data_IF_052008394778
#
_entry.id   IF_052008394778
#
_cell.length_a   1.000
_cell.length_b   1.000
_cell.length_c   1.000
_cell.angle_alpha   90.00
_cell.angle_beta   90.00
_cell.angle_gamma   90.00
#
_symmetry.space_group_name_H-M   'P 1'
#
loop_
_entity.id
_entity.type
_entity.pdbx_description
1 polymer ?
#
# COMPACT_ATOMS: atom_id res chain seq x y z
N UNK A 1 -11.97 22.98 8.52
CA UNK A 1 -13.67 21.75 8.14
C UNK A 1 -13.85 21.58 9.62
N UNK A 2 -14.74 21.54 10.44
CA UNK A 2 -15.28 20.83 11.50
C UNK A 2 -15.24 18.98 11.29
N UNK A 3 -14.86 18.26 11.96
CA UNK A 3 -14.76 17.21 11.76
C UNK A 3 -16.07 16.27 11.48
N UNK A 4 -16.66 15.90 11.07
CA UNK A 4 -18.11 15.44 11.56
C UNK A 4 -17.84 13.52 11.77
N UNK A 5 -18.23 13.38 12.68
CA UNK A 5 -17.85 12.65 13.07
C UNK A 5 -19.00 10.93 12.52
N UNK A 6 -18.89 9.97 11.89
CA UNK A 6 -19.50 9.31 11.58
C UNK A 6 -19.33 7.54 11.64
N UNK A 7 -20.45 6.72 12.29
CA UNK A 7 -20.37 5.81 12.41
C UNK A 7 -20.62 5.13 11.44
N UNK A 8 -19.76 3.91 11.19
CA UNK A 8 -19.82 2.86 10.32
C UNK A 8 -19.71 1.28 10.95
N UNK A 9 -20.29 0.33 10.59
CA UNK A 9 -20.17 -1.21 10.66
C UNK A 9 -18.47 -1.72 10.48
N UNK A 10 -18.10 -1.87 11.52
CA UNK A 10 -16.60 -2.35 11.71
C UNK A 10 -16.15 -3.53 10.76
N UNK A 11 -17.09 -4.51 10.23
CA UNK A 11 -16.97 -6.00 9.66
C UNK A 11 -16.48 -5.16 7.97
N UNK A 12 -17.44 -4.38 7.90
CA UNK A 12 -16.50 -3.25 6.34
C UNK A 12 -15.90 -3.04 6.21
N UNK A 13 -15.47 -2.27 7.14
CA UNK A 13 -14.05 -1.58 7.43
C UNK A 13 -12.67 -2.38 7.35
N UNK A 14 -11.32 -1.75 6.95
CA UNK A 14 -10.06 -2.03 7.15
C UNK A 14 -9.22 -0.93 7.95
N UNK A 15 -8.48 -1.73 8.58
CA UNK A 15 -7.27 -0.77 9.07
C UNK A 15 -6.10 -0.43 7.35
N UNK A 16 -5.86 0.90 7.58
CA UNK A 16 -5.00 1.40 6.32
C UNK A 16 -3.78 2.20 6.63
N UNK A 17 -2.59 2.21 6.30
CA UNK A 17 -1.49 2.74 5.90
C UNK A 17 -1.48 4.15 4.96
N UNK A 18 -0.68 4.99 5.45
CA UNK A 18 -0.01 5.64 3.88
C UNK A 18 1.38 5.20 4.08
N UNK A 19 1.50 4.60 3.13
CA UNK A 19 3.40 4.26 2.99
C UNK A 19 4.18 5.66 2.55
N UNK A 20 3.80 6.54 2.11
CA UNK A 20 4.46 7.40 2.18
C UNK A 20 4.90 7.86 3.33
N UNK A 21 4.12 7.68 4.11
CA UNK A 21 4.56 8.66 5.85
C UNK A 21 4.47 7.57 6.67
N UNK A 22 4.97 6.32 6.53
CA UNK A 22 5.08 5.15 7.81
C UNK A 22 6.25 5.37 8.09
N UNK A 23 5.94 6.02 9.76
CA UNK A 23 7.45 5.61 10.37
C UNK A 23 7.46 4.84 11.61
N UNK A 24 7.89 4.04 11.48
CA UNK A 24 8.16 2.70 12.94
C UNK A 24 8.24 3.47 14.04
N UNK A 25 7.36 3.09 14.94
CA UNK A 25 7.49 3.91 16.30
C UNK A 25 6.70 5.30 16.95
N UNK A 26 6.19 4.97 15.87
CA UNK A 26 5.38 6.29 16.06
C UNK A 26 3.64 6.53 15.65
N UNK A 27 3.23 7.17 16.56
CA UNK A 27 1.64 7.39 16.71
C UNK A 27 0.74 7.44 15.24
N UNK A 28 0.68 5.97 14.51
CA UNK A 28 0.33 6.08 12.99
C UNK A 28 -1.04 6.39 13.78
N UNK A 29 -1.71 7.47 13.44
CA UNK A 29 -3.16 7.86 13.43
C UNK A 29 -3.69 6.54 12.57
N UNK A 30 -4.56 6.04 13.18
CA UNK A 30 -5.13 4.77 12.98
C UNK A 30 -6.26 5.61 12.20
N UNK A 31 -5.83 4.89 10.70
CA UNK A 31 -7.21 5.32 9.31
C UNK A 31 -7.70 4.11 9.47
N UNK A 32 -8.73 4.38 8.98
CA UNK A 32 -9.75 3.09 8.63
C UNK A 32 -10.31 3.58 7.14
N UNK A 33 -10.34 2.15 6.60
CA UNK A 33 -10.99 2.79 4.78
C UNK A 33 -12.43 1.74 5.05
N UNK A 34 -13.38 1.91 4.24
CA UNK A 34 -14.15 1.10 4.17
C UNK A 34 -14.10 0.15 3.09
N UNK A 35 -14.22 -0.68 3.13
CA UNK A 35 -13.51 -1.90 2.38
C UNK A 35 -14.69 -2.68 1.56
N UNK A 36 -15.50 -2.24 0.78
CA UNK A 36 -16.39 -3.31 0.13
C UNK A 36 -16.54 -4.57 -0.72
N UNK A 37 -15.60 -5.23 0.08
CA UNK A 37 -15.05 -6.78 -0.53
C UNK A 37 -14.80 -7.55 -0.02
N UNK A 38 -15.16 -9.20 -0.18
CA UNK A 38 -15.02 -10.52 0.55
C UNK A 38 -14.16 -11.19 -0.91
N UNK A 39 -13.24 -11.91 0.08
CA UNK A 39 -11.89 -12.34 -0.66
C UNK A 39 -12.10 -12.00 -1.76
N UNK A 40 -11.57 -10.38 -1.74
CA UNK A 40 -10.94 -9.41 -2.96
C UNK A 40 -12.43 -9.47 -4.17
N UNK A 41 -13.74 -10.11 -3.99
CA UNK A 41 -14.60 -9.62 -4.98
C UNK A 41 -15.51 -8.40 -4.13
N UNK A 42 -16.06 -7.71 -5.27
CA UNK A 42 -16.72 -6.81 -4.36
C UNK A 42 -18.30 -7.08 -4.18
N UNK A 43 -18.48 -6.95 -3.22
CA UNK A 43 -19.79 -7.29 -2.89
C UNK A 43 -20.99 -6.55 -3.50
N UNK A 44 -22.60 -7.32 -3.78
CA UNK A 44 -23.42 -6.41 -4.47
C UNK A 44 -23.77 -5.42 -3.57
N UNK A 45 -24.68 -4.36 -4.39
CA UNK A 45 -25.41 -3.22 -3.94
C UNK A 45 -26.11 -3.67 -3.08
N UNK A 46 -26.94 -4.49 -3.35
CA UNK A 46 -28.19 -4.84 -2.47
C UNK A 46 -27.60 -5.81 -1.20
N UNK A 47 -26.94 -5.99 -1.24
CA UNK A 47 -25.97 -6.85 0.03
C UNK A 47 -25.48 -5.84 0.79
N UNK A 48 -24.58 -4.84 0.16
CA UNK A 48 -23.96 -4.03 1.13
C UNK A 48 -25.22 -2.97 1.70
N UNK A 49 -26.45 -2.71 1.09
CA UNK A 49 -27.16 -1.88 1.68
C UNK A 49 -28.13 -2.48 3.12
N UNK A 50 -28.28 -3.93 2.25
CA UNK A 50 -28.91 -4.79 3.56
C UNK A 50 -28.35 -4.97 4.69
N UNK A 51 -26.85 -5.61 4.52
CA UNK A 51 -25.82 -6.10 5.41
C UNK A 51 -25.03 -4.50 5.88
N UNK A 52 -24.99 -3.55 5.65
CA UNK A 52 -24.07 -2.14 6.49
C UNK A 52 -24.77 -1.68 5.81
N UNK A 53 -25.81 -0.59 6.06
CA UNK A 53 -26.78 0.16 6.21
C UNK A 53 -25.74 1.70 6.59
N UNK A 54 -25.16 1.97 7.29
CA UNK A 54 -24.31 2.57 7.62
C UNK A 54 -23.04 3.44 7.00
N UNK A 55 -22.62 2.19 6.36
CA UNK A 55 -21.41 2.14 5.51
C UNK A 55 -22.10 2.84 3.93
N UNK A 56 -23.18 2.06 3.50
CA UNK A 56 -24.13 2.46 1.91
C UNK A 56 -24.43 3.99 2.28
N UNK A 57 -25.51 4.20 3.41
CA UNK A 57 -25.42 5.63 3.52
C UNK A 57 -24.35 6.69 3.40
N UNK A 58 -23.11 6.41 3.90
CA UNK A 58 -21.85 7.25 3.86
C UNK A 58 -22.08 7.41 2.57
N UNK A 59 -21.20 6.20 2.08
CA UNK A 59 -21.25 6.39 0.08
C UNK A 59 -21.34 7.00 -0.43
N UNK A 60 -23.63 6.74 -0.72
CA UNK A 60 -23.78 7.08 -1.22
C UNK A 60 -23.88 8.53 -1.03
N UNK A 61 -24.03 9.43 0.15
CA UNK A 61 -23.61 10.41 0.16
C UNK A 61 -22.35 11.17 -0.42
N UNK A 62 -21.35 10.36 -0.80
CA UNK A 62 -20.18 10.44 -1.88
C UNK A 62 -20.14 10.35 -2.91
N UNK A 63 -21.46 9.78 -3.42
CA UNK A 63 -21.34 8.92 -4.72
C UNK A 63 -21.09 10.28 -5.76
N UNK A 64 -21.41 11.32 -6.08
CA UNK A 64 -20.89 12.14 -7.15
C UNK A 64 -19.13 11.92 -6.99
N UNK A 65 -18.42 12.09 -5.83
CA UNK A 65 -17.29 12.32 -5.82
C UNK A 65 -16.71 11.04 -6.04
N UNK A 66 -17.12 9.89 -5.69
CA UNK A 66 -16.44 8.77 -6.08
C UNK A 66 -16.78 8.60 -7.51
N UNK A 67 -18.23 8.59 -8.12
CA UNK A 67 -18.15 8.73 -9.63
C UNK A 67 -17.18 9.39 -10.51
N UNK A 68 -16.85 10.71 -10.10
CA UNK A 68 -15.56 11.62 -10.68
C UNK A 68 -14.11 11.05 -10.70
N UNK A 69 -14.19 9.48 -9.87
CA UNK A 69 -12.51 9.12 -10.15
C UNK A 69 -12.48 8.76 -11.45
N UNK A 70 -11.45 8.47 -11.91
CA UNK A 70 -10.59 7.94 -13.01
C UNK A 70 -11.02 8.93 -14.29
N UNK A 71 -10.96 10.05 -14.36
CA UNK A 71 -11.73 11.55 -14.70
C UNK A 71 -13.06 10.94 -15.36
N UNK A 72 -14.05 10.51 -14.69
CA UNK A 72 -15.38 10.53 -14.88
C UNK A 72 -15.79 9.20 -15.31
N UNK A 73 -15.11 8.05 -15.83
CA UNK A 73 -15.04 6.79 -16.72
C UNK A 73 -15.14 5.99 -15.56
N UNK A 74 -15.53 6.05 -14.40
CA UNK A 74 -15.92 4.99 -13.50
C UNK A 74 -17.17 4.72 -13.68
N UNK A 75 -16.88 2.93 -13.29
CA UNK A 75 -18.18 2.16 -13.64
C UNK A 75 -19.39 2.56 -12.67
N UNK A 76 -20.27 3.37 -13.18
CA UNK A 76 -21.44 3.82 -12.10
C UNK A 76 -22.71 2.50 -11.85
N UNK A 77 -22.57 1.48 -12.25
CA UNK A 77 -22.92 0.57 -11.70
C UNK A 77 -22.21 -0.36 -10.71
N UNK A 78 -21.29 -0.09 -10.61
CA UNK A 78 -19.87 -0.49 -9.20
C UNK A 78 -19.47 0.99 -8.55
N UNK A 79 -20.18 2.01 -8.34
CA UNK A 79 -19.53 3.34 -8.44
C UNK A 79 -18.91 3.12 -6.70
N UNK A 80 -19.19 2.49 -5.72
CA UNK A 80 -18.55 2.18 -4.40
C UNK A 80 -17.41 1.22 -4.45
N UNK A 81 -17.17 0.72 -5.97
CA UNK A 81 -15.67 -0.33 -5.95
C UNK A 81 -14.52 0.73 -6.02
N UNK A 82 -13.45 0.06 -5.63
CA UNK A 82 -12.10 0.68 -5.39
C UNK A 82 -11.87 1.09 -7.22
N UNK A 83 -10.91 2.59 -7.20
CA UNK A 83 -10.79 2.74 -8.60
C UNK A 83 -10.10 1.57 -9.46
N UNK A 84 -8.99 0.92 -8.65
CA UNK A 84 -8.51 -0.42 -9.12
C UNK A 84 -8.53 -1.54 -8.34
N UNK A 85 -8.43 -2.51 -9.37
CA UNK A 85 -8.87 -4.01 -8.69
C UNK A 85 -7.35 -4.77 -7.82
N UNK A 86 -6.33 -4.30 -8.81
CA UNK A 86 -4.97 -4.82 -8.47
C UNK A 86 -3.89 -5.01 -7.63
N UNK A 87 -5.07 -4.04 -6.56
CA UNK A 87 -4.35 -3.86 -5.11
C UNK A 87 -4.99 -4.84 -3.96
N UNK A 88 -6.14 -5.89 -4.74
CA UNK A 88 -7.57 -6.06 -3.38
C UNK A 88 -6.18 -7.07 -3.02
N UNK A 89 -6.20 -8.29 -3.92
CA UNK A 89 -5.07 -9.73 -3.56
C UNK A 89 -3.96 -9.10 -2.82
N UNK A 90 -3.42 -7.86 -3.28
CA UNK A 90 -1.27 -8.04 -2.93
C UNK A 90 -1.39 -6.93 -1.65
N UNK A 91 -2.82 -6.19 -1.21
CA UNK A 91 -2.21 -5.41 -0.39
C UNK A 91 -2.42 -5.53 0.82
N UNK A 92 -2.59 -7.33 1.20
CA UNK A 92 -3.01 -7.64 2.39
C UNK A 92 -1.71 -8.31 2.92
N UNK A 93 -1.54 -8.63 4.11
CA UNK A 93 -0.44 -10.42 4.75
C UNK A 93 1.09 -9.40 4.78
N UNK A 94 2.06 -9.87 5.02
CA UNK A 94 3.52 -9.62 5.18
C UNK A 94 4.43 -8.87 4.05
N UNK A 95 4.37 -7.97 4.36
CA UNK A 95 5.22 -6.71 3.30
C UNK A 95 5.87 -6.05 3.85
N UNK A 96 6.95 -5.68 2.50
CA UNK A 96 7.74 -4.45 3.21
C UNK A 96 6.98 -2.89 1.88
N UNK A 97 6.35 -1.90 2.45
CA UNK A 97 6.33 -0.47 2.46
C UNK A 97 7.24 0.32 1.80
N UNK A 98 7.31 1.25 0.98
CA UNK A 98 7.99 2.01 0.56
C UNK A 98 7.11 3.43 -0.42
N UNK A 99 7.91 4.74 0.08
CA UNK A 99 7.64 5.58 -0.61
C UNK A 99 7.29 5.66 -1.93
N UNK A 100 6.69 6.29 -2.95
CA UNK A 100 7.04 6.63 -4.54
C UNK A 100 8.05 7.59 -4.92
N UNK A 101 8.75 8.49 -4.00
CA UNK A 101 9.90 8.91 -3.83
C UNK A 101 10.81 9.01 -2.48
N UNK A 102 11.99 8.70 -2.36
CA UNK A 102 13.17 8.73 -1.45
C UNK A 102 13.99 9.71 -1.98
N UNK A 103 14.97 9.97 -0.51
CA UNK A 103 15.99 10.53 -1.31
C UNK A 103 17.02 9.77 -1.05
N UNK A 104 17.05 8.13 -0.04
CA UNK A 104 17.89 7.31 0.54
C UNK A 104 16.87 6.24 0.17
N UNK A 105 17.23 5.18 -0.08
CA UNK A 105 16.56 3.90 0.55
C UNK A 105 15.66 3.70 1.65
N UNK A 106 14.21 3.62 1.91
CA UNK A 106 13.70 3.78 3.40
C UNK A 106 12.80 2.93 2.76
N UNK A 107 12.46 1.43 2.80
CA UNK A 107 11.90 0.51 2.98
C UNK A 107 11.37 0.49 4.57
N UNK A 108 10.23 -0.03 4.60
CA UNK A 108 9.73 -0.77 6.10
C UNK A 108 8.90 -1.77 6.00
N UNK A 109 9.01 -2.68 7.13
CA UNK A 109 8.06 -3.98 7.45
C UNK A 109 6.92 -3.28 7.72
N UNK A 110 5.43 -3.60 7.33
CA UNK A 110 4.25 -3.61 7.66
C UNK A 110 4.45 -4.47 8.97
N UNK A 111 4.08 -3.54 10.04
CA UNK A 111 4.20 -4.47 11.73
C UNK A 111 2.60 -5.11 11.23
N UNK A 112 1.65 -4.86 11.10
CA UNK A 112 0.24 -5.83 10.59
C UNK A 112 -0.08 -6.72 9.59
N UNK A 113 -0.14 -8.11 8.93
CA UNK A 113 -0.68 -8.27 7.81
C UNK A 113 -1.87 -7.65 7.40
N UNK A 114 -3.19 -7.33 8.26
CA UNK A 114 -4.55 -7.04 8.21
C UNK A 114 -4.30 -5.38 7.89
N UNK A 115 -3.41 -5.02 7.80
CA UNK A 115 -3.60 -3.85 7.22
C UNK A 115 -3.31 -3.51 5.84
N UNK A 116 -4.17 -2.50 4.89
CA UNK A 116 -4.01 -2.50 3.79
C UNK A 116 -3.28 -1.04 3.33
N UNK A 117 -2.54 -0.86 2.20
CA UNK A 117 -1.96 0.66 2.58
C UNK A 117 -2.63 1.60 1.12
N UNK A 118 -1.98 3.00 0.53
CA UNK A 118 -2.04 3.79 0.05
C UNK A 118 -0.93 4.51 -0.77
N UNK A 119 -0.67 5.00 -1.17
CA UNK A 119 0.21 6.31 -1.82
C UNK A 119 1.39 5.71 -1.43
N UNK A 120 1.67 4.75 -1.83
CA UNK A 120 2.99 3.96 -2.06
C UNK A 120 3.31 2.66 -2.66
N UNK A 121 4.50 1.91 -2.62
CA UNK A 121 4.53 0.41 -3.44
C UNK A 121 4.74 -0.32 -1.75
N UNK A 122 4.18 -1.78 -2.93
CA UNK A 122 4.81 -3.22 -1.70
C UNK A 122 5.19 -3.71 -1.99
N UNK A 123 6.47 -4.88 -1.69
CA UNK A 123 7.50 -5.83 -2.49
C UNK A 123 6.96 -6.61 -0.74
N UNK A 124 6.76 -7.92 -1.85
CA UNK A 124 5.90 -9.11 -0.92
C UNK A 124 7.33 -10.34 -1.78
N UNK A 125 8.12 -10.98 -0.66
CA UNK A 125 8.79 -12.18 -1.41
C UNK A 125 7.80 -12.89 -1.89
N UNK A 126 8.38 -13.46 -3.02
CA UNK A 126 7.29 -14.50 -3.79
C UNK A 126 7.79 -15.92 -3.44
N UNK A 127 8.65 -16.30 -2.67
CA UNK A 127 9.20 -17.78 -2.38
C UNK A 127 10.57 -17.46 -0.89
N UNK A 128 10.56 -18.38 -0.67
CA UNK A 128 11.12 -18.39 1.05
C UNK A 128 12.38 -17.77 0.98
N UNK A 129 12.40 -16.52 0.67
CA UNK A 129 13.33 -15.18 1.21
C UNK A 129 12.72 -14.79 1.94
N UNK A 130 13.19 -14.80 3.43
CA UNK A 130 12.85 -14.25 4.63
C UNK A 130 12.91 -12.27 4.32
N UNK A 131 11.81 -12.01 4.88
CA UNK A 131 11.41 -10.88 4.38
C UNK A 131 12.08 -9.78 5.27
N UNK A 132 12.66 -10.17 6.40
CA UNK A 132 13.76 -9.33 7.50
C UNK A 132 15.13 -9.31 6.53
N UNK A 133 15.40 -10.58 5.96
CA UNK A 133 17.03 -9.76 5.10
C UNK A 133 16.70 -9.16 3.55
N UNK A 134 15.21 -9.52 3.40
CA UNK A 134 14.99 -8.27 1.82
C UNK A 134 15.08 -7.13 2.50
N UNK A 135 14.35 -6.81 3.92
CA UNK A 135 14.08 -5.30 4.69
C UNK A 135 16.10 -4.96 4.46
N UNK A 136 16.75 -6.02 5.28
CA UNK A 136 18.26 -5.62 5.05
C UNK A 136 18.48 -5.00 3.67
N UNK A 137 18.48 -6.05 2.75
CA UNK A 137 19.43 -5.96 1.22
C UNK A 137 18.78 -4.52 0.28
N UNK A 138 17.14 -4.50 0.73
CA UNK A 138 16.48 -3.28 0.04
C UNK A 138 16.71 -2.03 0.81
N UNK A 139 17.39 -1.95 2.26
CA UNK A 139 17.51 -0.57 2.82
C UNK A 139 19.58 -0.12 2.95
N UNK A 140 20.18 -0.96 1.57
CA UNK A 140 21.42 -1.45 1.71
C UNK A 140 22.04 0.11 0.57
N UNK A 141 23.45 0.37 1.04
CA UNK A 141 24.11 0.91 0.32
C UNK A 141 24.21 0.67 -1.65
N UNK A 142 23.95 -0.60 -1.55
CA UNK A 142 23.79 -1.20 -2.89
C UNK A 142 22.57 -0.91 -4.05
N UNK A 143 21.72 -0.68 -2.82
CA UNK A 143 20.60 -0.34 -3.30
C UNK A 143 19.87 0.93 -3.81
N UNK A 144 20.89 1.79 -2.78
CA UNK A 144 21.12 3.77 -2.72
C UNK A 144 21.83 3.48 -4.35
N UNK A 145 23.25 2.49 -4.50
CA UNK A 145 24.21 3.33 -5.64
C UNK A 145 23.05 2.67 -6.95
N UNK A 146 22.27 1.28 -6.96
CA UNK A 146 21.40 1.03 -8.28
C UNK A 146 20.13 2.39 -8.35
N UNK A 147 19.35 2.63 -7.56
CA UNK A 147 18.20 4.03 -7.61
C UNK A 147 19.10 5.01 -8.46
N UNK A 148 19.78 5.19 -7.89
CA UNK A 148 20.96 6.20 -8.13
C UNK A 148 21.24 6.70 -9.54
N UNK A 149 21.51 5.52 -10.18
CA UNK A 149 22.11 5.20 -11.73
C UNK A 149 20.95 4.67 -12.39
N UNK A 150 20.08 4.36 -11.89
CA UNK A 150 18.67 3.72 -12.59
C UNK A 150 17.37 4.18 -12.83
N UNK A 151 16.91 5.08 -11.23
CA UNK A 151 16.00 5.68 -10.69
C UNK A 151 15.49 7.20 -12.11
N UNK A 152 14.35 7.51 -11.83
CA UNK A 152 14.59 8.89 -12.28
C UNK A 152 14.38 9.91 -11.38
N UNK A 153 14.88 11.02 -11.73
CA UNK A 153 15.25 12.38 -10.84
C UNK A 153 14.45 13.12 -10.85
N UNK A 154 14.43 13.85 -9.46
CA UNK A 154 13.87 14.44 -8.69
C UNK A 154 14.20 15.70 -8.10
N UNK A 155 14.00 16.60 -7.76
CA UNK A 155 14.34 18.20 -7.71
C UNK A 155 14.76 17.88 -6.41
N UNK A 156 15.84 18.53 -5.53
CA UNK A 156 16.40 18.28 -4.22
C UNK A 156 17.05 16.99 -3.68
N UNK A 157 16.94 16.28 -4.74
CA UNK A 157 18.00 14.77 -4.86
C UNK A 157 16.76 13.89 -4.09
N UNK A 158 15.77 13.71 -4.84
CA UNK A 158 14.33 12.56 -4.31
C UNK A 158 14.88 11.83 -5.77
N UNK A 159 14.61 10.64 -5.62
CA UNK A 159 14.46 9.28 -6.80
C UNK A 159 13.23 9.13 -6.39
N UNK A 160 13.30 8.21 -8.04
CA UNK A 160 11.97 6.99 -7.89
C UNK A 160 12.10 5.69 -7.36
N UNK A 161 11.35 5.70 -6.75
CA UNK A 161 11.40 4.52 -6.26
C UNK A 161 10.06 3.57 -6.57
N UNK A 162 9.27 3.52 -7.57
CA UNK A 162 8.22 3.09 -8.67
C UNK A 162 8.56 1.30 -9.10
N UNK A 163 7.85 0.78 -8.69
CA UNK A 163 7.37 -0.78 -9.42
C UNK A 163 8.48 -0.99 -10.64
N UNK A 164 8.68 -0.14 -11.92
CA UNK A 164 9.29 -0.09 -13.06
C UNK A 164 10.77 0.19 -12.82
N UNK A 165 11.57 0.69 -11.19
CA UNK A 165 12.52 0.55 -11.09
C UNK A 165 13.12 -0.55 -10.18
N UNK A 166 12.49 -0.93 -9.33
CA UNK A 166 12.86 -1.63 -7.87
C UNK A 166 12.45 -3.06 -8.71
N UNK A 167 11.73 -3.38 -9.43
CA UNK A 167 11.45 -4.85 -9.96
C UNK A 167 13.01 -5.61 -10.61
N UNK A 168 13.33 -4.57 -11.12
CA UNK A 168 14.41 -5.00 -11.98
C UNK A 168 15.96 -5.18 -10.74
N UNK A 169 15.72 -4.94 -9.81
CA UNK A 169 16.93 -4.76 -8.70
C UNK A 169 17.45 -6.59 -8.84
N UNK A 170 18.50 -6.90 -9.11
CA UNK A 170 19.41 -8.28 -9.02
C UNK A 170 19.50 -8.11 -7.26
N UNK A 171 18.79 -9.27 -6.65
CA UNK A 171 19.17 -9.81 -4.59
C UNK A 171 20.30 -10.03 -4.76
N UNK A 172 21.29 -10.05 -4.34
CA UNK A 172 22.71 -10.84 -4.22
C UNK A 172 22.12 -11.95 -3.52
N UNK A 173 22.73 -13.14 -4.39
CA UNK A 173 22.12 -14.27 -3.79
C UNK A 173 23.67 -14.75 -2.78
N UNK A 174 23.25 -15.03 -1.77
CA UNK A 174 23.66 -15.25 -0.15
C UNK A 174 24.32 -13.95 0.60
N UNK A 175 23.79 -14.12 1.62
CA UNK A 175 24.70 -13.71 3.07
C UNK A 175 25.13 -15.39 3.34
N UNK A 176 25.92 -16.04 2.81
CA UNK A 176 25.93 -17.15 3.63
C UNK A 176 27.53 -17.49 2.81
N UNK A 177 28.58 -16.75 3.51
CA UNK A 177 29.96 -16.50 3.64
C UNK A 177 30.20 -16.19 4.64
N UNK A 178 31.15 -16.46 5.35
CA UNK A 178 31.86 -15.55 6.24
C UNK A 178 33.26 -15.69 5.50
N UNK A 179 33.48 -13.99 5.09
CA UNK A 179 34.85 -13.38 5.48
C UNK A 179 35.92 -14.08 6.96
N UNK A 180 36.58 -14.67 6.31
CA UNK A 180 37.74 -14.72 7.49
C UNK A 180 38.53 -14.28 6.95
N UNK A 181 38.97 -13.15 7.38
CA UNK A 181 40.10 -12.19 6.98
C UNK A 181 41.42 -12.71 8.07
N UNK A 182 42.68 -13.80 7.65
CA UNK A 182 43.60 -13.49 8.09
C UNK A 182 44.60 -11.87 8.98
#
# INVERSE_FOLDING_TARGET
MHGCEVRIEAAITRPILKASVMQQGKDVKERIIIFPYINSRLIEEKYLRARFPLAYRYLSGHKKILLGRDKGQFDAARWYAFGREFGLTTTFGDKLLTSVMNKKPNFQKCWDPEYTFYSGYCIKPKTKLDIDKLLLTLNSDDMDFYIRHTSRDYQNGWKSYAKSFIQDYGIPAAMAGRLTAI
#
